data_IF_645995916767
#
_entry.id   IF_645995916767
#
_cell.length_a   1.000
_cell.length_b   1.000
_cell.length_c   1.000
_cell.angle_alpha   90.00
_cell.angle_beta   90.00
_cell.angle_gamma   90.00
#
_symmetry.space_group_name_H-M   'P 1'
#
loop_
_entity.id
_entity.type
_entity.pdbx_description
1 polymer ?
#
# COMPACT_ATOMS: atom_id res chain seq x y z
N UNK A 1 3.90 24.44 -1.35
CA UNK A 1 3.99 23.19 0.04
C UNK A 1 2.58 22.75 0.07
N UNK A 2 3.00 21.06 0.68
CA UNK A 2 1.11 20.47 0.14
C UNK A 2 0.35 20.87 1.08
N UNK A 3 -0.99 20.89 1.46
CA UNK A 3 -2.04 20.56 2.18
C UNK A 3 -2.16 19.57 3.28
N UNK A 4 -1.24 18.69 3.44
CA UNK A 4 -1.24 17.61 4.00
C UNK A 4 -0.56 18.71 5.24
N UNK A 5 0.76 19.14 4.85
CA UNK A 5 1.24 19.96 5.69
C UNK A 5 1.22 21.35 5.85
N UNK A 6 0.52 22.15 5.07
CA UNK A 6 -0.26 23.38 5.78
C UNK A 6 -1.43 23.15 6.54
N UNK A 7 -2.07 22.48 6.36
CA UNK A 7 -3.41 21.84 7.37
C UNK A 7 -3.60 20.73 8.36
N UNK A 8 -4.07 19.42 7.40
CA UNK A 8 -4.39 18.09 7.69
C UNK A 8 -2.98 17.83 9.12
N UNK A 9 -1.87 18.05 9.31
CA UNK A 9 -0.92 17.07 10.28
C UNK A 9 -1.10 18.23 10.99
N UNK A 10 -0.89 19.55 11.14
CA UNK A 10 -1.46 20.64 12.10
C UNK A 10 -2.46 20.83 12.13
N UNK A 11 -3.33 20.41 11.85
CA UNK A 11 -5.09 20.05 12.28
C UNK A 11 -4.70 18.90 13.31
N UNK A 12 -4.03 17.72 13.11
CA UNK A 12 -3.95 16.82 14.02
C UNK A 12 -3.17 17.33 15.18
N UNK A 13 -2.27 17.81 15.13
CA UNK A 13 -1.58 18.37 16.17
C UNK A 13 -2.08 18.86 17.49
N UNK A 14 -2.77 19.84 16.64
CA UNK A 14 -3.95 20.45 17.47
C UNK A 14 -4.95 19.88 18.33
N UNK A 15 -5.72 19.02 17.66
CA UNK A 15 -6.65 18.32 18.23
C UNK A 15 -6.04 17.79 19.14
N UNK A 16 -5.04 16.87 18.84
CA UNK A 16 -4.29 15.79 19.76
C UNK A 16 -3.78 16.47 21.07
N UNK A 17 -3.04 17.74 21.08
CA UNK A 17 -2.44 18.40 21.85
C UNK A 17 -3.28 19.41 22.83
N UNK A 18 -4.88 19.11 22.40
CA UNK A 18 -6.41 20.20 23.66
C UNK A 18 -7.07 18.84 23.90
N UNK A 19 -6.84 17.77 23.31
CA UNK A 19 -7.55 16.68 23.55
C UNK A 19 -6.72 15.72 25.14
N UNK A 20 -5.48 15.88 24.56
CA UNK A 20 -4.34 14.93 25.85
C UNK A 20 -3.52 15.81 26.71
N UNK A 21 -3.45 16.99 26.40
CA UNK A 21 -2.89 18.30 27.46
C UNK A 21 -3.42 19.41 27.01
N UNK A 22 -4.99 19.83 27.24
CA UNK A 22 -5.46 20.98 27.20
C UNK A 22 -4.83 22.26 26.71
N UNK A 23 -4.48 21.95 26.10
CA UNK A 23 -3.59 22.77 24.73
C UNK A 23 -4.10 23.98 23.96
N UNK A 24 -4.30 25.47 24.47
CA UNK A 24 -5.19 25.87 23.20
C UNK A 24 -4.16 26.05 21.88
N UNK A 25 -2.32 25.91 22.38
CA UNK A 25 -2.42 26.45 20.96
C UNK A 25 -2.50 25.67 19.19
N UNK A 26 -2.61 26.88 18.31
CA UNK A 26 -2.82 26.49 16.91
C UNK A 26 -1.57 26.72 16.49
N UNK A 27 -0.83 25.97 15.71
CA UNK A 27 0.42 26.26 14.84
C UNK A 27 0.01 26.15 13.29
N UNK A 28 -0.36 26.91 12.37
CA UNK A 28 -0.74 26.95 11.28
C UNK A 28 0.13 27.81 10.24
N UNK A 29 0.16 27.69 9.41
CA UNK A 29 1.54 28.38 8.56
C UNK A 29 0.57 29.86 7.43
N UNK A 30 0.68 31.37 8.27
CA UNK A 30 -0.27 32.46 7.89
C UNK A 30 0.29 32.78 7.21
N UNK A 31 1.15 32.34 6.28
CA UNK A 31 1.77 32.86 5.02
C UNK A 31 1.14 32.03 3.77
N UNK A 32 0.43 31.27 3.97
CA UNK A 32 0.29 29.94 2.91
C UNK A 32 -1.95 30.25 3.52
N UNK A 33 -2.06 30.38 4.76
CA UNK A 33 -3.47 30.39 4.45
C UNK A 33 -3.74 31.65 4.91
N UNK A 34 -5.50 31.66 4.17
CA UNK A 34 -5.74 32.91 4.20
C UNK A 34 -6.74 33.16 5.64
N UNK A 35 -6.55 34.64 6.13
CA UNK A 35 -7.32 34.75 7.74
C UNK A 35 -8.79 34.04 7.85
N UNK A 36 -9.67 34.04 6.74
CA UNK A 36 -10.50 33.57 6.41
C UNK A 36 -10.62 31.85 7.02
N UNK A 37 -9.76 31.26 6.11
CA UNK A 37 -9.55 29.27 5.86
C UNK A 37 -8.98 29.63 7.57
N UNK A 38 -7.97 30.07 8.27
CA UNK A 38 -7.49 30.14 9.39
C UNK A 38 -8.13 29.80 10.54
N UNK A 39 -9.41 31.13 10.25
CA UNK A 39 -10.39 30.88 11.45
C UNK A 39 -11.40 29.83 11.53
N UNK A 40 -11.56 29.65 10.15
CA UNK A 40 -12.88 28.24 9.90
C UNK A 40 -12.22 27.19 10.43
N UNK A 41 -10.49 26.99 10.05
CA UNK A 41 -10.37 25.96 11.09
C UNK A 41 -9.88 25.81 12.66
N UNK A 42 -9.95 27.11 12.93
CA UNK A 42 -9.98 27.55 14.51
C UNK A 42 -11.25 26.55 14.90
N UNK A 43 -12.23 27.29 14.33
CA UNK A 43 -13.50 27.19 15.01
C UNK A 43 -14.18 25.75 14.51
N UNK A 44 -13.48 24.92 13.66
CA UNK A 44 -13.86 23.43 13.93
C UNK A 44 -13.06 22.18 15.06
N UNK A 45 -12.20 22.89 15.43
CA UNK A 45 -11.17 21.86 16.43
C UNK A 45 -11.97 21.44 17.26
N UNK A 46 -12.84 22.21 18.33
CA UNK A 46 -13.41 21.53 19.20
C UNK A 46 -14.24 20.65 18.89
N UNK A 47 -15.01 20.89 17.99
CA UNK A 47 -15.82 19.92 17.10
C UNK A 47 -14.96 18.11 16.71
N UNK A 48 -13.95 18.49 16.35
CA UNK A 48 -13.09 17.40 15.96
C UNK A 48 -12.61 16.97 17.19
N UNK A 49 -12.20 17.84 18.55
CA UNK A 49 -11.78 16.94 19.44
C UNK A 49 -13.02 15.94 20.44
N UNK A 50 -14.28 17.01 20.03
CA UNK A 50 -14.97 16.03 20.61
C UNK A 50 -15.40 14.45 19.70
N UNK A 51 -15.31 14.56 19.01
CA UNK A 51 -15.19 13.61 17.67
C UNK A 51 -14.49 12.42 18.20
N UNK A 52 -13.11 12.98 18.30
CA UNK A 52 -11.87 12.35 18.74
C UNK A 52 -12.06 11.19 19.75
N UNK A 53 -12.56 12.03 21.07
CA UNK A 53 -13.11 11.67 22.01
C UNK A 53 -14.11 10.40 22.57
N UNK A 54 -15.26 10.66 21.36
CA UNK A 54 -15.76 9.43 21.11
C UNK A 54 -15.66 8.17 20.20
N UNK A 55 -14.80 9.09 19.27
CA UNK A 55 -14.00 7.21 18.90
C UNK A 55 -13.54 6.72 19.35
N UNK A 56 -12.53 7.50 20.19
CA UNK A 56 -11.38 6.56 21.06
C UNK A 56 -11.73 7.30 22.24
N UNK A 57 -12.64 6.37 23.41
CA UNK A 57 -12.98 7.11 24.66
C UNK A 57 -11.41 6.51 25.56
N UNK A 58 -10.96 5.45 25.38
CA UNK A 58 -9.36 5.26 26.04
C UNK A 58 -8.27 6.04 25.76
N UNK A 59 -7.80 7.78 26.43
CA UNK A 59 -6.96 8.10 25.75
C UNK A 59 -5.78 7.90 26.39
N UNK A 60 -5.76 6.81 26.46
CA UNK A 60 -4.19 5.72 27.30
C UNK A 60 -3.58 5.26 26.29
N UNK A 61 -4.18 5.45 24.78
CA UNK A 61 -3.60 4.21 24.07
C UNK A 61 -2.21 5.25 23.36
N UNK A 62 -2.78 6.52 23.56
CA UNK A 62 -1.97 7.58 22.88
C UNK A 62 -0.36 7.10 23.52
N UNK A 63 0.51 6.85 23.09
CA UNK A 63 2.15 7.47 23.40
C UNK A 63 2.89 8.28 23.38
N UNK A 64 2.05 9.55 23.58
CA UNK A 64 2.68 11.02 23.26
C UNK A 64 2.99 11.34 24.77
N UNK A 65 3.86 11.95 25.06
CA UNK A 65 4.26 12.55 26.59
C UNK A 65 4.34 13.67 26.46
N UNK A 66 4.35 14.79 25.57
CA UNK A 66 4.55 15.87 25.58
C UNK A 66 3.37 16.40 24.03
N UNK A 67 2.76 17.84 23.83
CA UNK A 67 2.42 18.33 22.50
C UNK A 67 3.19 18.27 21.67
N UNK A 68 2.38 18.09 21.15
CA UNK A 68 3.20 18.03 19.26
C UNK A 68 3.40 19.68 18.77
N UNK A 69 4.39 19.49 18.02
CA UNK A 69 4.64 21.35 17.55
C UNK A 69 4.96 21.07 15.65
N UNK A 70 4.29 21.37 15.31
CA UNK A 70 4.56 21.16 13.76
C UNK A 70 5.64 22.29 13.61
N UNK A 71 6.49 21.79 12.92
CA UNK A 71 8.06 22.27 12.12
C UNK A 71 8.40 22.18 10.67
N UNK A 72 7.91 23.43 9.74
CA UNK A 72 7.82 23.52 8.85
C UNK A 72 9.51 23.73 7.82
N UNK A 73 10.09 22.24 7.21
CA UNK A 73 11.42 22.98 6.91
C UNK A 73 11.22 22.63 4.92
N UNK A 74 11.34 23.85 4.52
CA UNK A 74 11.40 23.88 2.71
C UNK A 74 13.17 23.72 2.16
N UNK A 75 13.02 23.80 1.19
CA UNK A 75 14.15 23.78 0.49
C UNK A 75 14.73 25.22 0.77
N UNK A 76 14.10 26.24 0.62
CA UNK A 76 14.65 27.39 0.74
C UNK A 76 15.14 27.98 2.47
N UNK A 77 14.84 26.83 3.19
CA UNK A 77 14.83 26.99 4.62
C UNK A 77 16.16 26.97 4.97
N UNK A 78 16.62 27.50 5.84
CA UNK A 78 18.08 27.01 6.15
C UNK A 78 17.86 26.32 7.96
N UNK A 79 18.88 25.37 7.94
CA UNK A 79 18.87 24.43 8.99
C UNK A 79 19.77 25.01 9.79
N UNK A 80 19.30 24.67 11.11
CA UNK A 80 20.34 25.15 12.40
C UNK A 80 21.48 24.32 12.13
N UNK A 81 22.84 25.03 12.54
CA UNK A 81 24.12 24.30 12.31
C UNK A 81 24.46 23.49 13.57
N UNK A 82 23.75 23.60 14.64
CA UNK A 82 23.54 22.55 15.66
C UNK A 82 22.82 21.81 15.97
N UNK A 83 22.52 20.53 16.27
CA UNK A 83 21.34 19.70 16.63
C UNK A 83 20.20 20.68 17.63
N UNK A 84 18.89 20.65 17.37
CA UNK A 84 18.13 21.58 18.29
C UNK A 84 17.85 20.63 19.55
N UNK A 85 17.38 20.83 20.31
CA UNK A 85 16.56 20.43 21.64
C UNK A 85 15.22 20.76 21.53
N UNK A 86 14.41 19.82 22.37
CA UNK A 86 12.86 20.37 22.32
C UNK A 86 12.55 19.72 23.35
N UNK A 87 12.97 20.34 24.76
CA UNK A 87 12.52 19.74 25.76
C UNK A 87 10.64 19.90 26.29
N UNK A 88 10.12 21.18 25.48
CA UNK A 88 8.72 21.31 25.70
C UNK A 88 7.71 20.09 25.22
N UNK A 89 7.76 20.21 23.95
CA UNK A 89 6.72 19.82 23.26
C UNK A 89 8.00 18.47 22.42
N UNK A 90 7.38 17.60 21.79
CA UNK A 90 7.90 16.98 20.27
C UNK A 90 7.39 17.33 19.04
N UNK A 91 8.79 17.57 18.38
CA UNK A 91 8.38 18.29 17.06
C UNK A 91 7.94 17.67 16.10
N UNK A 92 7.37 18.08 15.59
CA UNK A 92 6.69 16.98 14.28
C UNK A 92 7.16 17.95 12.78
N UNK A 93 8.40 17.17 11.84
CA UNK A 93 9.18 17.82 11.20
C UNK A 93 8.41 17.78 9.82
N UNK A 94 7.92 18.73 9.40
CA UNK A 94 7.11 18.71 8.25
C UNK A 94 8.41 19.38 7.16
N UNK A 95 8.97 18.24 6.56
CA UNK A 95 10.28 18.64 5.44
C UNK A 95 9.24 18.13 3.70
N UNK A 96 9.40 19.38 3.24
CA UNK A 96 9.12 19.44 1.42
C UNK A 96 10.74 19.45 1.02
N UNK A 97 11.07 18.80 0.27
CA UNK A 97 12.26 18.54 -0.47
C UNK A 97 11.49 18.73 -1.83
N UNK A 98 10.65 18.71 -2.16
CA UNK A 98 10.30 18.70 -3.68
C UNK A 98 9.84 20.71 -3.85
N UNK A 99 9.79 20.99 -5.02
CA UNK A 99 9.87 22.49 -5.71
C UNK A 99 8.50 22.17 -6.36
N UNK A 100 7.51 23.71 -5.90
CA UNK A 100 6.49 24.09 -6.66
C UNK A 100 6.71 24.53 -7.76
N UNK A 101 6.06 24.03 -8.69
CA UNK A 101 6.44 24.49 -9.89
C UNK A 101 4.85 25.03 -10.43
N UNK A 102 5.39 26.42 -11.16
CA UNK A 102 4.15 26.83 -12.09
C UNK A 102 2.73 25.63 -12.61
N UNK A 103 3.91 25.28 -13.61
CA UNK A 103 2.77 24.01 -14.66
C UNK A 103 3.23 23.20 -14.29
N UNK A 104 3.26 22.14 -12.98
CA UNK A 104 3.88 21.09 -12.54
C UNK A 104 4.86 20.57 -12.91
N UNK A 105 5.82 21.05 -14.45
CA UNK A 105 6.93 20.74 -14.67
C UNK A 105 8.37 21.86 -15.10
N UNK A 106 9.45 21.57 -14.92
CA UNK A 106 10.43 22.43 -15.06
C UNK A 106 11.26 21.89 -15.78
N UNK A 107 11.84 22.53 -17.12
CA UNK A 107 12.83 22.54 -17.55
C UNK A 107 14.45 22.60 -16.38
N UNK A 108 15.20 21.73 -16.26
CA UNK A 108 16.49 21.17 -15.48
C UNK A 108 17.47 21.04 -16.29
N UNK A 109 18.91 21.26 -16.18
CA UNK A 109 19.78 20.91 -16.53
C UNK A 109 20.18 19.48 -16.87
N UNK A 110 20.04 18.94 -17.36
CA UNK A 110 19.67 17.24 -17.87
C UNK A 110 18.47 16.66 -17.69
N UNK A 111 17.71 17.15 -17.06
CA UNK A 111 16.37 16.17 -16.82
C UNK A 111 15.58 17.56 -16.80
N UNK A 112 14.50 16.96 -16.87
CA UNK A 112 12.76 17.52 -16.59
C UNK A 112 12.16 17.13 -15.06
N UNK A 113 12.33 18.57 -14.06
CA UNK A 113 11.19 17.83 -12.70
C UNK A 113 9.82 17.85 -13.13
N UNK A 114 9.45 16.96 -12.84
CA UNK A 114 7.90 17.03 -12.97
C UNK A 114 7.27 16.48 -11.35
N UNK A 115 6.47 17.81 -10.78
CA UNK A 115 5.92 18.26 -9.43
C UNK A 115 5.42 16.52 -9.39
N UNK A 116 5.52 15.96 -7.99
CA UNK A 116 4.46 14.88 -7.57
C UNK A 116 4.91 13.69 -8.44
N UNK A 117 5.75 13.61 -9.39
CA UNK A 117 6.42 12.00 -10.01
C UNK A 117 6.82 11.36 -9.16
N UNK A 118 7.51 11.63 -7.76
CA UNK A 118 8.01 10.46 -7.07
C UNK A 118 6.55 10.09 -6.12
N UNK A 119 5.29 10.21 -6.38
CA UNK A 119 4.64 9.33 -6.07
C UNK A 119 3.61 8.87 -7.08
N UNK A 120 3.63 7.63 -7.27
CA UNK A 120 2.96 6.81 -8.37
C UNK A 120 4.09 6.18 -9.10
N UNK A 121 5.65 6.16 -9.02
CA UNK A 121 6.64 5.43 -9.64
C UNK A 121 6.40 4.55 -10.55
N UNK A 122 5.26 3.78 -10.40
CA UNK A 122 4.24 2.33 -10.96
C UNK A 122 3.87 2.63 -11.98
N UNK A 123 3.43 3.72 -12.45
CA UNK A 123 3.00 4.52 -13.69
C UNK A 123 4.02 5.17 -14.57
N UNK A 124 5.37 5.25 -14.34
CA UNK A 124 6.17 6.32 -15.14
C UNK A 124 7.71 5.26 -14.89
N UNK A 125 8.24 4.43 -14.25
CA UNK A 125 9.19 3.73 -14.26
C UNK A 125 9.05 2.54 -14.75
N UNK A 126 7.79 1.92 -15.44
CA UNK A 126 7.73 0.85 -15.98
C UNK A 126 8.27 -0.50 -15.31
N UNK A 127 9.34 -1.01 -16.22
CA UNK A 127 9.85 -2.07 -15.06
C UNK A 127 11.22 -1.90 -14.38
N UNK A 128 11.28 -0.73 -14.29
CA UNK A 128 12.73 0.15 -13.29
C UNK A 128 12.46 -0.73 -11.69
N UNK A 129 12.58 -1.43 -10.80
CA UNK A 129 12.16 -1.17 -9.93
C UNK A 129 13.45 -1.10 -9.06
N UNK A 130 13.20 -0.41 -7.55
CA UNK A 130 14.52 0.16 -6.95
C UNK A 130 16.15 -1.39 -6.52
N UNK A 131 15.32 -2.20 -6.15
CA UNK A 131 16.19 -3.47 -6.55
C UNK A 131 17.20 -3.04 -7.65
N UNK A 132 16.17 -3.47 -8.86
CA UNK A 132 17.20 -3.59 -10.01
C UNK A 132 18.23 -1.79 -10.65
N UNK A 133 17.41 -0.85 -10.06
CA UNK A 133 18.45 0.46 -10.06
C UNK A 133 20.01 0.10 -9.15
N UNK A 134 19.74 -0.25 -8.01
CA UNK A 134 20.78 -0.39 -6.86
C UNK A 134 21.39 -1.40 -7.06
N UNK A 135 21.13 -2.40 -7.70
CA UNK A 135 22.42 -3.74 -8.04
C UNK A 135 22.45 -3.36 -9.57
N UNK A 136 22.08 -2.68 -10.44
CA UNK A 136 23.22 -2.22 -11.53
C UNK A 136 23.34 -0.84 -11.68
N UNK A 137 24.48 -0.03 -10.62
CA UNK A 137 24.81 1.01 -10.97
C UNK A 137 25.81 1.75 -11.66
N UNK A 138 25.84 1.07 -13.23
CA UNK A 138 25.95 1.19 -14.53
C UNK A 138 25.05 1.89 -14.89
N UNK A 139 23.75 1.87 -14.86
CA UNK A 139 22.27 2.62 -15.09
C UNK A 139 22.45 4.29 -14.60
N UNK A 140 23.63 4.46 -13.59
CA UNK A 140 23.80 5.55 -13.01
C UNK A 140 24.50 6.83 -13.53
N UNK A 141 24.79 6.06 -15.05
CA UNK A 141 25.31 6.95 -16.14
C UNK A 141 25.16 7.73 -17.20
N UNK A 142 25.57 8.72 -18.21
CA UNK A 142 24.93 9.16 -19.13
C UNK A 142 24.67 8.09 -20.39
N UNK A 143 23.53 7.45 -20.15
CA UNK A 143 22.74 6.33 -21.12
C UNK A 143 21.96 7.01 -21.90
N UNK A 144 21.92 6.95 -23.28
CA UNK A 144 20.62 7.66 -23.79
C UNK A 144 19.18 7.24 -23.28
N UNK A 145 18.33 7.65 -23.16
CA UNK A 145 16.80 7.21 -22.42
C UNK A 145 16.52 6.23 -23.15
N UNK A 146 16.68 5.47 -25.02
CA UNK A 146 16.27 4.52 -25.43
C UNK A 146 17.25 3.36 -24.73
N UNK A 147 19.20 3.71 -24.28
CA UNK A 147 19.89 2.61 -23.98
C UNK A 147 19.64 2.32 -22.64
N UNK A 148 18.99 3.24 -21.96
CA UNK A 148 18.55 2.88 -20.97
C UNK A 148 17.30 1.94 -20.60
N UNK A 149 16.29 2.48 -21.50
CA UNK A 149 15.03 1.46 -21.71
C UNK A 149 15.49 0.29 -21.67
N UNK A 150 15.55 -0.27 -22.95
CA UNK A 150 16.29 -1.46 -23.35
C UNK A 150 17.05 -2.38 -22.62
N UNK A 151 18.21 -1.74 -21.51
CA UNK A 151 18.79 -2.44 -20.74
C UNK A 151 18.30 -2.66 -19.85
N UNK A 152 17.24 -1.70 -19.48
CA UNK A 152 15.59 -2.25 -18.56
C UNK A 152 14.95 -3.28 -18.84
N UNK A 153 14.81 -3.80 -20.05
CA UNK A 153 13.75 -4.39 -20.40
C UNK A 153 14.78 -5.56 -20.39
N UNK A 154 15.74 -5.54 -21.04
CA UNK A 154 16.81 -6.96 -20.83
C UNK A 154 17.31 -6.90 -19.51
N UNK A 155 17.30 -6.47 -18.43
CA UNK A 155 17.95 -6.97 -17.10
C UNK A 155 16.38 -7.06 -16.75
N UNK A 156 15.49 -6.76 -16.54
CA UNK A 156 14.06 -7.47 -16.09
C UNK A 156 13.87 -8.63 -16.65
N UNK A 157 14.13 -9.29 -17.59
CA UNK A 157 14.00 -10.37 -18.50
C UNK A 157 15.38 -11.74 -18.16
N UNK A 158 15.76 -11.21 -17.31
CA UNK A 158 16.86 -12.44 -16.53
C UNK A 158 16.43 -12.29 -15.43
N UNK A 159 15.33 -12.15 -14.41
CA UNK A 159 14.69 -12.66 -13.70
C UNK A 159 13.62 -13.58 -13.66
N UNK A 160 13.23 -15.19 -13.82
CA UNK A 160 12.78 -15.83 -13.63
C UNK A 160 11.32 -15.59 -14.72
N UNK A 161 11.03 -16.15 -16.01
CA UNK A 161 10.58 -15.37 -17.05
C UNK A 161 8.91 -16.11 -16.51
N UNK A 162 8.20 -14.79 -15.96
CA UNK A 162 6.82 -14.84 -15.95
C UNK A 162 6.47 -13.95 -16.86
N UNK A 163 5.68 -15.14 -17.98
CA UNK A 163 4.45 -15.04 -18.45
C UNK A 163 3.72 -13.77 -18.51
N UNK A 164 3.93 -12.76 -19.62
CA UNK A 164 2.56 -11.53 -19.81
C UNK A 164 1.26 -11.66 -18.92
N UNK A 165 1.18 -13.26 -19.19
CA UNK A 165 -0.54 -13.53 -18.43
C UNK A 165 0.02 -13.94 -16.85
N UNK A 166 0.90 -14.26 -16.29
CA UNK A 166 1.03 -14.04 -14.92
C UNK A 166 1.33 -13.49 -13.67
N UNK A 167 0.68 -13.63 -12.81
CA UNK A 167 0.75 -12.40 -11.86
C UNK A 167 0.95 -13.30 -10.57
N UNK A 168 2.78 -13.01 -10.11
CA UNK A 168 2.97 -13.85 -8.58
C UNK A 168 2.40 -13.06 -8.00
N UNK A 169 1.71 -13.67 -6.59
CA UNK A 169 1.07 -13.07 -5.36
C UNK A 169 1.85 -13.19 -4.33
N UNK A 170 2.35 -14.61 -4.48
CA UNK A 170 3.47 -15.15 -3.34
C UNK A 170 4.64 -15.83 -4.00
N UNK A 171 5.77 -15.90 -3.33
CA UNK A 171 6.46 -16.88 -3.96
C UNK A 171 6.35 -18.59 -4.45
N UNK A 172 5.28 -18.75 -3.77
CA UNK A 172 4.26 -19.94 -4.23
C UNK A 172 2.82 -20.34 -4.89
N UNK A 173 2.45 -19.09 -5.07
CA UNK A 173 0.90 -18.94 -5.67
C UNK A 173 1.21 -17.70 -6.18
N UNK A 174 0.67 -18.38 -7.87
CA UNK A 174 0.33 -17.35 -8.77
C UNK A 174 -1.39 -17.19 -9.77
N UNK A 175 -1.34 -16.12 -10.44
CA UNK A 175 -2.71 -16.24 -11.10
C UNK A 175 -2.01 -16.12 -12.60
N UNK A 176 -3.22 -16.85 -13.60
CA UNK A 176 -2.74 -16.57 -14.85
C UNK A 176 -3.86 -16.58 -15.61
N UNK A 177 -4.21 -15.83 -16.89
CA UNK A 177 -5.43 -15.98 -18.37
C UNK A 177 -4.88 -17.02 -18.98
N UNK A 178 -4.11 -17.77 -19.01
CA UNK A 178 -3.85 -19.13 -19.68
C UNK A 178 -2.85 -20.09 -18.71
N UNK A 179 -3.27 -21.45 -19.27
CA UNK A 179 -1.92 -22.13 -18.99
C UNK A 179 -0.77 -22.17 -19.20
N UNK A 180 -0.02 -21.99 -18.16
CA UNK A 180 1.88 -21.87 -18.03
C UNK A 180 2.15 -23.24 -18.08
N UNK A 181 1.88 -24.23 -17.21
CA UNK A 181 2.21 -25.39 -16.85
C UNK A 181 1.89 -26.75 -16.76
N UNK A 182 2.83 -27.48 -15.77
CA UNK A 182 2.27 -28.86 -15.19
C UNK A 182 1.51 -28.61 -13.63
N UNK A 183 1.48 -27.18 -13.25
CA UNK A 183 0.62 -27.44 -11.47
C UNK A 183 -0.64 -26.41 -11.93
N UNK A 184 -1.04 -26.25 -13.40
CA UNK A 184 -1.96 -25.39 -13.29
C UNK A 184 -3.44 -25.83 -12.57
N UNK A 185 -4.19 -24.87 -11.62
CA UNK A 185 -5.53 -25.48 -11.04
C UNK A 185 -6.34 -24.16 -12.35
N UNK A 186 -6.84 -25.20 -12.97
CA UNK A 186 -7.88 -24.44 -13.90
C UNK A 186 -9.22 -23.82 -13.56
N UNK A 187 -9.56 -22.87 -13.54
CA UNK A 187 -10.80 -22.42 -12.98
C UNK A 187 -11.40 -21.54 -14.32
N UNK A 188 -10.77 -21.53 -15.68
CA UNK A 188 -11.73 -21.35 -16.93
C UNK A 188 -13.12 -21.80 -17.07
N UNK A 189 -13.55 -22.95 -16.81
CA UNK A 189 -14.45 -23.27 -16.76
C UNK A 189 -15.89 -22.76 -16.04
N UNK A 190 -15.16 -21.95 -14.80
CA UNK A 190 -16.18 -20.97 -13.98
C UNK A 190 -17.13 -20.32 -14.91
N UNK A 191 -18.16 -19.79 -15.07
CA UNK A 191 -18.77 -18.81 -15.49
C UNK A 191 -18.50 -17.62 -14.73
N UNK A 192 -18.46 -16.26 -15.95
CA UNK A 192 -18.50 -14.83 -15.14
C UNK A 192 -19.23 -14.45 -14.26
N UNK A 193 -19.15 -13.53 -13.20
CA UNK A 193 -19.59 -12.81 -12.68
C UNK A 193 -20.44 -13.48 -11.64
N UNK A 194 -21.72 -13.49 -11.14
CA UNK A 194 -22.79 -13.88 -9.85
C UNK A 194 -22.63 -15.68 -10.08
N UNK A 195 -22.71 -16.07 -11.33
CA UNK A 195 -23.06 -17.50 -11.42
C UNK A 195 -21.90 -17.80 -11.00
N UNK A 196 -20.41 -17.73 -10.88
CA UNK A 196 -19.14 -17.98 -11.19
C UNK A 196 -18.79 -17.99 -9.50
N UNK A 197 -19.40 -16.80 -8.67
CA UNK A 197 -19.61 -17.67 -7.66
C UNK A 197 -20.16 -18.12 -6.31
N UNK A 198 -21.06 -18.90 -7.46
CA UNK A 198 -22.04 -20.02 -6.93
C UNK A 198 -21.50 -21.30 -6.90
N UNK A 199 -21.17 -21.33 -8.30
CA UNK A 199 -19.92 -22.18 -8.65
C UNK A 199 -18.66 -22.36 -7.43
N UNK A 200 -18.24 -21.82 -7.13
CA UNK A 200 -16.89 -22.22 -6.72
C UNK A 200 -17.06 -22.36 -5.00
N UNK A 201 -18.33 -21.96 -4.71
CA UNK A 201 -18.57 -22.17 -3.14
C UNK A 201 -18.57 -23.62 -3.74
N UNK A 202 -19.42 -24.21 -4.38
CA UNK A 202 -19.13 -26.17 -4.67
C UNK A 202 -18.03 -26.83 -5.03
N UNK A 203 -17.14 -26.24 -5.65
CA UNK A 203 -16.21 -26.33 -5.84
C UNK A 203 -14.85 -26.44 -5.15
N UNK A 204 -14.87 -25.43 -4.11
CA UNK A 204 -13.94 -25.28 -2.50
C UNK A 204 -12.81 -26.47 -3.00
N UNK A 205 -13.75 -27.17 -2.13
CA UNK A 205 -13.48 -28.75 -1.48
C UNK A 205 -12.78 -29.67 -2.60
N UNK A 206 -13.17 -29.38 -3.68
CA UNK A 206 -12.38 -29.87 -5.09
C UNK A 206 -11.23 -29.32 -4.69
N UNK A 207 -11.14 -28.24 -4.99
CA UNK A 207 -9.71 -27.45 -5.00
C UNK A 207 -8.72 -27.36 -3.91
N UNK A 208 -9.25 -27.79 -2.82
CA UNK A 208 -8.50 -28.48 -1.61
C UNK A 208 -7.60 -29.52 -1.48
N UNK A 209 -8.33 -30.12 -2.04
CA UNK A 209 -7.69 -31.79 -2.58
C UNK A 209 -6.66 -32.00 -3.27
N UNK A 210 -7.14 -30.62 -4.52
CA UNK A 210 -6.03 -31.16 -5.62
C UNK A 210 -4.79 -30.38 -5.69
N UNK A 211 -5.17 -29.34 -4.68
CA UNK A 211 -3.92 -28.08 -4.18
C UNK A 211 -3.07 -28.99 -3.00
N UNK A 212 -3.43 -30.33 -2.35
CA UNK A 212 -3.13 -31.24 -1.34
C UNK A 212 -2.22 -32.38 -2.17
N UNK A 213 -2.84 -32.47 -3.33
CA UNK A 213 -1.98 -33.79 -4.01
C UNK A 213 -1.09 -32.98 -5.33
N UNK A 214 -0.84 -31.48 -5.42
CA UNK A 214 0.08 -31.33 -6.22
C UNK A 214 1.03 -30.38 -5.70
N UNK A 215 0.84 -30.17 -4.45
CA UNK A 215 2.45 -29.50 -3.47
C UNK A 215 2.33 -27.75 -3.13
N UNK A 216 3.10 -27.27 -2.65
CA UNK A 216 3.23 -26.29 -1.98
C UNK A 216 3.17 -25.46 -3.67
N UNK A 217 3.48 -25.17 -4.45
CA UNK A 217 3.70 -24.05 -5.80
C UNK A 217 2.36 -24.44 -7.06
N UNK A 218 1.60 -23.77 -7.15
CA UNK A 218 0.65 -23.32 -7.56
C UNK A 218 0.09 -22.37 -8.56
N UNK A 219 -0.39 -22.57 -9.90
CA UNK A 219 -0.65 -21.80 -10.34
C UNK A 219 -2.17 -21.24 -10.79
N UNK A 220 -3.25 -20.18 -10.50
CA UNK A 220 -4.42 -20.50 -10.76
C UNK A 220 -4.75 -19.88 -11.82
N UNK A 221 -5.09 -20.99 -13.03
CA UNK A 221 -5.81 -20.16 -13.93
C UNK A 221 -7.07 -19.91 -14.41
N UNK A 222 -7.46 -18.62 -14.58
CA UNK A 222 -8.81 -17.90 -14.42
C UNK A 222 -8.63 -16.31 -15.07
N UNK A 223 -10.18 -16.23 -16.15
CA UNK A 223 -10.17 -15.49 -16.59
C UNK A 223 -10.66 -14.03 -15.91
N UNK A 224 -11.27 -14.60 -14.26
CA UNK A 224 -11.57 -13.72 -13.79
C UNK A 224 -10.52 -13.18 -12.67
N UNK A 225 -9.61 -12.20 -12.78
CA UNK A 225 -9.03 -12.24 -12.03
C UNK A 225 -9.23 -12.55 -10.04
N UNK A 226 -10.42 -11.34 -10.06
CA UNK A 226 -10.93 -11.79 -8.51
C UNK A 226 -10.80 -13.33 -8.32
N UNK A 227 -11.79 -13.88 -8.82
CA UNK A 227 -11.81 -15.45 -8.07
C UNK A 227 -10.25 -15.96 -8.29
N UNK A 228 -9.32 -15.31 -8.93
CA UNK A 228 -8.26 -16.33 -8.76
C UNK A 228 -7.14 -15.43 -6.97
N UNK A 229 -7.80 -14.73 -7.06
CA UNK A 229 -7.14 -13.90 -6.03
C UNK A 229 -8.26 -14.89 -4.58
N UNK A 230 -9.48 -15.11 -5.01
CA UNK A 230 -10.07 -15.35 -3.80
C UNK A 230 -9.65 -16.94 -3.41
N UNK A 231 -9.01 -17.61 -4.60
CA UNK A 231 -8.87 -19.11 -4.47
C UNK A 231 -7.38 -19.01 -3.68
N UNK A 232 -6.22 -17.94 -3.89
CA UNK A 232 -4.82 -17.94 -3.53
C UNK A 232 -5.20 -17.19 -2.20
N UNK A 233 -6.09 -16.57 -1.64
CA UNK A 233 -6.53 -16.45 -0.53
C UNK A 233 -7.28 -17.96 0.76
N UNK A 234 -7.79 -18.55 -0.45
CA UNK A 234 -8.12 -19.94 0.72
C UNK A 234 -6.77 -21.07 0.97
N UNK A 235 -6.04 -21.17 -0.17
CA UNK A 235 -4.88 -21.22 0.04
C UNK A 235 -3.78 -20.99 0.86
N UNK A 236 -4.22 -19.74 0.66
CA UNK A 236 -3.06 -19.35 1.64
C UNK A 236 -2.75 -19.48 2.99
N UNK A 237 -4.69 -19.12 3.70
CA UNK A 237 -5.00 -19.64 4.99
C UNK A 237 -5.25 -20.84 5.50
N UNK A 238 -4.95 -21.70 4.02
CA UNK A 238 -4.85 -23.42 4.77
C UNK A 238 -3.40 -23.47 4.62
N UNK A 239 -2.41 -23.55 3.71
CA UNK A 239 -1.40 -24.51 3.67
C UNK A 239 -0.14 -23.04 3.85
N UNK A 240 -0.28 -22.12 4.15
CA UNK A 240 1.00 -20.91 4.59
C UNK A 240 0.89 -20.40 6.03
N UNK A 241 1.78 -20.53 6.27
CA UNK A 241 2.00 -19.72 7.98
C UNK A 241 2.16 -18.08 7.68
N UNK A 242 2.22 -17.42 8.71
CA UNK A 242 2.18 -15.81 8.55
C UNK A 242 3.30 -15.44 8.11
N UNK A 243 4.27 -16.04 7.84
CA UNK A 243 6.00 -15.98 7.11
C UNK A 243 5.52 -16.40 5.57
N UNK A 244 4.57 -16.59 5.22
CA UNK A 244 4.21 -17.38 3.74
C UNK A 244 5.14 -18.49 3.69
N UNK A 245 5.74 -19.36 4.83
CA UNK A 245 6.07 -20.95 4.48
C UNK A 245 4.74 -21.75 4.23
N UNK A 246 5.71 -22.76 3.18
CA UNK A 246 4.51 -24.22 3.24
C UNK A 246 4.15 -25.03 4.73
N UNK A 247 3.24 -25.33 4.93
CA UNK A 247 2.69 -25.24 6.32
C UNK A 247 1.78 -26.82 5.61
N UNK A 248 1.51 -27.65 6.88
CA UNK A 248 0.20 -28.78 6.56
C UNK A 248 -0.64 -27.98 6.85
N UNK A 249 -1.66 -28.44 6.16
CA UNK A 249 -2.88 -27.56 6.38
C UNK A 249 -3.65 -27.09 7.22
N UNK A 250 -3.55 -26.14 7.43
CA UNK A 250 -3.87 -25.77 8.95
C UNK A 250 -5.90 -26.31 9.26
N UNK A 251 -6.02 -27.15 10.20
CA UNK A 251 -7.13 -26.71 10.87
C UNK A 251 -7.88 -25.82 11.70
N UNK A 252 -7.19 -24.93 12.07
CA UNK A 252 -7.74 -24.51 12.73
C UNK A 252 -9.21 -23.42 11.77
N UNK A 253 -9.71 -23.15 12.28
CA UNK A 253 -10.81 -21.91 11.98
C UNK A 253 -10.33 -20.54 11.48
N UNK A 254 -10.10 -19.78 10.21
CA UNK A 254 -9.73 -18.89 10.72
C UNK A 254 -10.43 -18.28 10.62
N UNK A 255 -10.03 -16.56 11.82
CA UNK A 255 -10.84 -15.36 12.01
C UNK A 255 -10.98 -14.72 11.04
N UNK A 256 -12.10 -13.62 10.71
CA UNK A 256 -12.47 -12.85 9.88
C UNK A 256 -11.23 -11.60 9.64
N UNK A 257 -10.79 -11.51 11.13
CA UNK A 257 -9.50 -10.73 10.64
C UNK A 257 -8.39 -11.12 10.30
N UNK A 258 -7.41 -12.35 9.76
CA UNK A 258 -7.02 -12.77 9.84
C UNK A 258 -7.29 -13.08 8.14
N UNK A 259 -8.44 -13.67 7.31
CA UNK A 259 -8.91 -13.42 6.34
C UNK A 259 -8.27 -11.57 5.69
N UNK A 260 -9.05 -10.59 6.69
CA UNK A 260 -8.46 -10.06 6.21
C UNK A 260 -7.38 -9.29 5.65
N UNK A 261 -6.06 -9.64 6.85
CA UNK A 261 -4.78 -9.44 6.94
C UNK A 261 -4.20 -10.17 6.08
N UNK A 262 -4.32 -11.57 5.44
CA UNK A 262 -4.06 -11.98 4.57
C UNK A 262 -4.56 -11.85 3.09
N UNK A 263 -5.67 -11.71 2.96
CA UNK A 263 -6.37 -11.04 1.91
C UNK A 263 -5.67 -9.38 1.12
N UNK A 264 -5.05 -8.71 2.06
CA UNK A 264 -4.66 -7.32 1.67
C UNK A 264 -3.72 -7.37 0.34
N UNK A 265 -2.41 -8.43 0.99
CA UNK A 265 -1.00 -8.46 -0.08
C UNK A 265 -1.43 -8.80 -1.52
N UNK A 266 -2.63 -9.91 -1.10
CA UNK A 266 -3.12 -10.66 -2.65
C UNK A 266 -3.51 -9.47 -3.36
N UNK A 267 -4.04 -8.73 -2.52
CA UNK A 267 -4.56 -8.28 -4.21
C UNK A 267 -4.14 -6.70 -4.22
N UNK A 268 -3.10 -6.27 -3.39
CA UNK A 268 -1.65 -5.54 -3.71
C UNK A 268 -0.86 -6.28 -5.25
N UNK A 269 -0.75 -7.04 -5.01
CA UNK A 269 0.33 -8.27 -5.77
C UNK A 269 -0.49 -8.31 -6.95
N UNK A 270 -2.00 -8.82 -6.86
CA UNK A 270 -2.63 -9.46 -7.66
C UNK A 270 -3.17 -8.34 -8.56
N UNK A 271 -3.33 -7.32 -8.12
CA UNK A 271 -3.94 -5.89 -9.15
C UNK A 271 -5.45 -6.27 -9.15
N UNK A 272 -5.90 -7.22 -8.31
CA UNK A 272 -7.54 -7.17 -8.34
C UNK A 272 -7.89 -7.32 -6.82
N UNK A 273 -8.84 -6.53 -6.47
CA UNK A 273 -9.56 -6.69 -5.21
C UNK A 273 -10.94 -7.50 -5.01
N UNK A 274 -11.12 -8.92 -4.64
CA UNK A 274 -11.99 -10.05 -4.63
C UNK A 274 -13.35 -8.98 -4.18
N UNK A 275 -15.00 -9.13 -4.88
CA UNK A 275 -15.90 -8.90 -4.35
C UNK A 275 -16.10 -9.10 -2.78
N UNK A 276 -17.30 -8.65 -2.16
CA UNK A 276 -17.40 -8.74 -0.64
C UNK A 276 -17.54 -10.26 -1.00
N UNK A 277 -19.00 -11.12 -1.80
CA UNK A 277 -19.42 -12.00 -2.06
C UNK A 277 -18.56 -12.91 -1.54
N UNK A 278 -17.56 -12.98 -2.80
CA UNK A 278 -16.18 -13.89 -2.58
C UNK A 278 -15.79 -14.34 -1.19
N UNK A 279 -15.14 -13.26 -0.74
CA UNK A 279 -14.71 -13.19 0.63
C UNK A 279 -15.54 -13.53 1.65
N UNK A 280 -16.58 -13.46 1.56
CA UNK A 280 -17.86 -14.24 2.09
C UNK A 280 -18.04 -15.65 2.59
N UNK A 281 -17.40 -16.27 1.11
CA UNK A 281 -17.57 -17.51 0.56
C UNK A 281 -16.68 -18.52 1.09
N UNK A 282 -15.28 -17.54 0.74
CA UNK A 282 -14.11 -18.63 0.79
C UNK A 282 -14.00 -18.47 2.68
N UNK A 283 -14.42 -17.39 3.21
CA UNK A 283 -13.93 -17.31 4.76
C UNK A 283 -15.05 -18.14 5.41
N UNK A 284 -16.45 -18.61 4.92
CA UNK A 284 -16.92 -19.13 5.26
C UNK A 284 -16.73 -20.76 5.15
N UNK A 285 -15.93 -21.30 4.60
CA UNK A 285 -15.07 -22.34 4.17
C UNK A 285 -14.26 -22.25 4.61
N UNK A 286 -13.52 -21.45 5.28
CA UNK A 286 -11.93 -20.96 6.36
C UNK A 286 -12.35 -21.53 8.10
N UNK A 287 -13.78 -21.40 8.25
CA UNK A 287 -14.57 -21.64 9.06
C UNK A 287 -14.93 -22.81 9.91
N UNK A 288 -15.07 -23.79 8.70
CA UNK A 288 -15.63 -25.31 8.58
C UNK A 288 -14.71 -25.83 8.93
#
# INVERSE_FOLDING_TARGET
>A
MPDAFSKTIPIWCAVLNRALFNSQEVFLPRNILSSSEFQQIIDRIDGWVDLLKRIVPDQNCYRVSKPLRPIWVTQSGMLPFETPTFEEFHPVILCTASEQVQDGQSQRTGYIYVQGAGDDHELWAGKLTPNLLWNNTELHGDLSAFDLISKIEAMSGEGEVIPDNQVKLTSYLSISSAPIGVNDLDLTSLPTKKKGIRELATKLASIDNEFANKGPSVNVVTTEPELGVAVCLMLNCLYFDDQGKPCSRNKKATSKEDVSRRLVPLAENGKALPSRALVNIVGSYLRT
#
